data_IF_390342186333
#
_entry.id   IF_390342186333
#
_cell.length_a   1.000
_cell.length_b   1.000
_cell.length_c   1.000
_cell.angle_alpha   90.00
_cell.angle_beta   90.00
_cell.angle_gamma   90.00
#
_symmetry.space_group_name_H-M   'P 1'
#
loop_
_entity.id
_entity.type
_entity.pdbx_description
1 polymer ?
#
# COMPACT_ATOMS: atom_id res chain seq x y z
N UNK A 1 -50.89 34.79 -18.48
CA UNK A 1 -49.64 33.75 -18.87
C UNK A 1 -49.42 32.89 -17.26
N UNK A 2 -49.82 31.36 -17.81
CA UNK A 2 -49.17 30.60 -16.36
C UNK A 2 -48.15 30.05 -16.59
N UNK A 3 -47.21 30.51 -15.27
CA UNK A 3 -46.06 29.86 -14.99
C UNK A 3 -45.98 28.59 -15.01
N UNK A 4 -45.11 28.11 -16.00
CA UNK A 4 -44.83 26.66 -15.94
C UNK A 4 -43.85 26.13 -14.88
N UNK A 5 -44.19 25.31 -13.88
CA UNK A 5 -44.07 25.01 -13.28
C UNK A 5 -42.53 23.87 -13.21
N UNK A 6 -41.92 23.91 -12.51
CA UNK A 6 -40.47 22.98 -13.19
C UNK A 6 -40.89 21.70 -12.17
N UNK A 7 -41.23 20.99 -12.30
CA UNK A 7 -41.43 19.50 -11.93
C UNK A 7 -39.82 18.79 -11.41
N UNK A 8 -39.72 19.14 -10.31
CA UNK A 8 -38.19 18.35 -10.00
C UNK A 8 -38.67 17.16 -9.29
N UNK A 9 -38.35 16.17 -10.14
CA UNK A 9 -38.67 14.39 -9.48
C UNK A 9 -37.59 14.31 -8.51
N UNK A 10 -38.56 13.66 -7.14
CA UNK A 10 -37.49 13.19 -6.11
C UNK A 10 -37.48 12.38 -6.57
N UNK A 11 -36.22 11.84 -6.52
CA UNK A 11 -35.92 10.15 -6.93
C UNK A 11 -35.84 9.46 -5.50
N UNK A 12 -37.04 9.02 -4.95
CA UNK A 12 -37.45 7.59 -4.07
C UNK A 12 -36.07 6.95 -4.20
N UNK A 13 -35.44 6.76 -3.29
CA UNK A 13 -33.66 5.71 -3.62
C UNK A 13 -34.38 4.62 -2.27
N UNK A 14 -33.98 3.52 -3.15
CA UNK A 14 -34.11 2.43 -1.98
C UNK A 14 -32.97 2.43 -0.58
N UNK A 15 -32.95 2.25 0.37
CA UNK A 15 -32.34 2.02 1.48
C UNK A 15 -31.08 1.17 1.13
N UNK A 16 -29.73 1.80 1.47
CA UNK A 16 -28.61 1.19 0.85
C UNK A 16 -28.32 -0.45 1.60
N UNK A 17 -27.78 -1.31 0.92
CA UNK A 17 -27.78 -2.54 1.39
C UNK A 17 -26.47 -2.73 2.55
N UNK A 18 -25.87 -1.95 1.97
CA UNK A 18 -24.02 -2.11 2.79
C UNK A 18 -23.13 -2.91 1.42
N UNK A 19 -24.11 -3.12 0.59
CA UNK A 19 -22.69 -3.59 -0.66
C UNK A 19 -22.27 -2.80 -1.53
N UNK A 20 -21.59 -2.62 -1.66
CA UNK A 20 -20.28 -1.71 -2.21
C UNK A 20 -20.25 -1.42 -3.90
N UNK A 21 -20.00 -3.21 -4.19
CA UNK A 21 -19.61 -3.38 -5.45
C UNK A 21 -20.67 -2.99 -6.73
N UNK A 22 -21.57 -2.43 -6.10
CA UNK A 22 -22.66 -2.13 -7.55
C UNK A 22 -23.08 -0.15 -7.05
N UNK A 23 -22.64 -0.04 -5.72
CA UNK A 23 -23.14 1.16 -5.46
C UNK A 23 -22.74 2.43 -5.40
N UNK A 24 -23.52 3.60 -6.10
CA UNK A 24 -22.62 4.71 -6.38
C UNK A 24 -23.67 5.98 -5.12
N UNK A 25 -22.70 6.75 -4.50
CA UNK A 25 -22.77 7.98 -4.16
C UNK A 25 -23.04 9.03 -5.43
N UNK A 26 -24.22 9.74 -5.49
CA UNK A 26 -24.69 10.38 -5.74
C UNK A 26 -24.50 11.64 -5.13
N UNK A 27 -23.59 12.69 -5.67
CA UNK A 27 -23.27 14.20 -5.08
C UNK A 27 -23.18 15.18 -6.25
N UNK A 28 -23.91 16.35 -5.96
CA UNK A 28 -24.01 17.39 -6.56
C UNK A 28 -23.00 18.71 -5.98
N UNK A 29 -22.39 19.17 -7.08
CA UNK A 29 -21.11 20.49 -7.12
C UNK A 29 -21.76 21.27 -8.06
N UNK A 30 -21.60 22.66 -8.11
CA UNK A 30 -22.10 24.11 -8.44
C UNK A 30 -22.88 22.88 -9.86
N UNK A 31 -24.06 22.58 -8.58
CA UNK A 31 -25.23 22.31 -9.74
C UNK A 31 -24.85 21.00 -11.03
N UNK A 32 -23.98 20.61 -10.69
CA UNK A 32 -23.86 19.78 -11.65
C UNK A 32 -23.76 18.20 -10.74
N UNK A 33 -24.97 16.99 -11.15
CA UNK A 33 -24.57 15.97 -10.58
C UNK A 33 -23.39 14.92 -11.00
N UNK A 34 -22.91 14.63 -9.98
CA UNK A 34 -21.81 13.48 -10.13
C UNK A 34 -21.86 12.31 -9.61
N UNK A 35 -21.64 10.86 -10.19
CA UNK A 35 -21.63 9.58 -9.67
C UNK A 35 -20.65 9.44 -9.61
N UNK A 36 -20.02 8.82 -8.36
CA UNK A 36 -18.99 8.14 -7.36
C UNK A 36 -19.34 6.71 -7.21
N UNK A 37 -18.81 5.81 -7.88
CA UNK A 37 -18.46 4.73 -7.41
C UNK A 37 -18.31 4.49 -6.29
N UNK A 38 -18.86 3.30 -5.08
CA UNK A 38 -18.28 3.29 -3.12
C UNK A 38 -17.48 2.24 -3.70
N UNK A 39 -17.59 1.82 -4.70
CA UNK A 39 -16.12 0.69 -5.28
C UNK A 39 -15.32 1.30 -4.94
N UNK A 40 -14.77 2.54 -5.52
CA UNK A 40 -13.71 3.43 -5.59
C UNK A 40 -13.41 4.05 -4.39
N UNK A 41 -14.99 4.39 -3.08
CA UNK A 41 -14.29 5.19 -1.94
C UNK A 41 -14.25 4.29 -0.84
N UNK A 42 -13.26 4.61 0.21
CA UNK A 42 -13.52 4.10 1.36
C UNK A 42 -13.04 2.21 1.15
N UNK A 43 -11.92 2.00 0.97
CA UNK A 43 -11.12 0.22 0.70
C UNK A 43 -11.87 -0.74 2.36
N UNK A 44 -12.84 -1.29 1.76
CA UNK A 44 -13.79 -1.89 2.63
C UNK A 44 -14.43 -2.75 1.74
N UNK A 45 -13.71 -4.12 1.66
CA UNK A 45 -14.20 -5.17 0.75
C UNK A 45 -13.38 -5.67 0.25
N UNK A 46 -12.24 -6.79 0.26
CA UNK A 46 -10.85 -6.96 -0.53
C UNK A 46 -10.22 -6.27 -0.47
N UNK A 47 -10.88 -4.42 -0.94
CA UNK A 47 -9.48 -3.21 -0.94
C UNK A 47 -9.13 -2.82 0.56
N UNK A 48 -9.35 -3.54 1.60
CA UNK A 48 -7.92 -3.61 2.78
C UNK A 48 -6.97 -3.55 2.64
N UNK A 49 -5.84 -2.54 2.27
CA UNK A 49 -4.29 -3.14 1.88
C UNK A 49 -4.06 -3.94 2.48
N UNK A 50 -4.11 -5.53 2.29
CA UNK A 50 -3.37 -6.86 2.66
C UNK A 50 -2.37 -7.30 2.95
N UNK A 51 -2.26 -7.28 4.34
CA UNK A 51 -0.43 -7.74 4.49
C UNK A 51 -0.01 -8.61 3.77
N UNK A 52 0.56 -8.64 2.40
CA UNK A 52 1.21 -9.25 1.66
C UNK A 52 2.38 -10.07 2.06
N UNK A 53 1.95 -11.67 1.93
CA UNK A 53 3.04 -12.58 2.22
C UNK A 53 3.93 -12.67 0.84
N UNK A 54 5.19 -12.25 1.01
CA UNK A 54 5.90 -13.27 0.01
C UNK A 54 7.22 -13.91 0.33
N UNK A 55 7.36 -14.60 -0.08
CA UNK A 55 8.88 -15.49 -0.07
C UNK A 55 9.42 -15.00 -1.36
N UNK A 56 11.27 -14.97 -1.44
CA UNK A 56 12.26 -14.83 -2.08
C UNK A 56 12.57 -16.32 -2.77
N UNK A 57 11.34 -16.60 -3.67
CA UNK A 57 11.74 -17.88 -4.73
C UNK A 57 12.73 -16.93 -5.73
N UNK A 58 13.51 -17.99 -6.04
CA UNK A 58 14.92 -17.35 -6.86
C UNK A 58 15.77 -16.54 -6.64
N UNK A 59 15.75 -16.15 -5.33
CA UNK A 59 16.32 -15.05 -4.47
C UNK A 59 16.09 -13.40 -4.97
N UNK A 60 14.74 -13.25 -5.52
CA UNK A 60 14.10 -12.21 -5.57
C UNK A 60 12.73 -11.77 -5.22
N UNK A 61 12.26 -10.85 -4.55
CA UNK A 61 11.60 -9.50 -4.04
C UNK A 61 11.26 -8.97 -4.74
N UNK A 62 10.04 -8.66 -5.24
CA UNK A 62 9.58 -7.40 -5.75
C UNK A 62 8.54 -6.93 -4.73
N UNK A 63 8.65 -5.54 -3.87
CA UNK A 63 7.63 -4.93 -3.34
C UNK A 63 6.94 -4.08 -4.20
N UNK A 64 5.20 -4.50 -4.19
CA UNK A 64 4.31 -3.85 -5.30
C UNK A 64 3.79 -2.45 -3.95
N UNK A 65 4.22 -1.44 -3.87
CA UNK A 65 3.25 -0.28 -3.26
C UNK A 65 2.01 -0.07 -3.78
N UNK A 66 1.42 -0.82 -4.79
CA UNK A 66 -0.01 -0.13 -5.25
C UNK A 66 -0.97 -1.47 -4.69
N UNK A 67 -0.23 -2.61 -3.92
CA UNK A 67 -0.77 -3.46 -3.59
C UNK A 67 -1.77 -3.69 -2.11
N UNK A 68 -0.71 -3.38 -1.23
CA UNK A 68 -0.19 -3.30 -0.32
C UNK A 68 0.62 -2.09 0.70
N UNK A 69 0.66 -1.89 1.80
CA UNK A 69 1.98 -1.08 2.63
C UNK A 69 2.08 -1.89 3.75
N UNK A 70 1.65 -3.28 4.04
CA UNK A 70 2.20 -3.92 4.91
C UNK A 70 2.78 -5.07 4.29
N UNK A 71 4.07 -5.64 4.31
CA UNK A 71 4.76 -7.07 4.14
C UNK A 71 5.05 -7.46 4.58
N UNK A 72 5.63 -8.69 4.92
CA UNK A 72 5.89 -10.15 5.32
C UNK A 72 6.69 -10.99 4.53
N UNK A 73 7.91 -10.64 4.69
CA UNK A 73 8.72 -11.22 3.33
C UNK A 73 9.23 -12.01 4.35
N UNK A 74 9.57 -13.64 4.12
CA UNK A 74 10.50 -14.76 4.39
C UNK A 74 11.52 -14.79 3.62
N UNK A 75 12.91 -14.81 4.25
CA UNK A 75 14.17 -14.88 3.24
C UNK A 75 14.56 -16.24 3.42
N UNK A 76 14.04 -16.96 2.33
CA UNK A 76 14.62 -18.32 2.18
C UNK A 76 16.23 -18.85 1.51
N UNK A 77 16.41 -17.41 0.95
CA UNK A 77 17.96 -17.73 0.05
C UNK A 77 19.01 -16.66 0.83
N UNK A 78 20.23 -17.69 0.69
CA UNK A 78 21.52 -16.75 1.22
C UNK A 78 21.50 -15.44 1.11
N UNK A 79 21.14 -15.16 0.08
CA UNK A 79 20.99 -13.28 -0.74
C UNK A 79 19.55 -13.42 -1.43
N UNK A 80 18.78 -12.32 -1.07
CA UNK A 80 17.58 -12.26 -1.23
C UNK A 80 17.60 -10.76 -1.81
N UNK A 81 17.37 -11.16 -3.43
CA UNK A 81 17.90 -8.59 -4.08
C UNK A 81 16.24 -8.62 -3.46
N UNK A 82 15.96 -7.45 -2.76
CA UNK A 82 14.74 -6.23 -2.81
C UNK A 82 14.80 -5.31 -4.16
N UNK A 83 13.17 -5.62 -5.14
CA UNK A 83 12.81 -4.13 -5.61
C UNK A 83 11.63 -3.92 -5.29
N UNK A 84 11.22 -2.42 -5.59
CA UNK A 84 10.53 -1.79 -5.32
C UNK A 84 9.53 -1.36 -6.87
N UNK A 85 8.67 -1.65 -7.06
CA UNK A 85 7.77 -0.90 -8.21
C UNK A 85 7.53 0.25 -7.92
N UNK A 86 7.36 0.93 -8.98
CA UNK A 86 7.12 2.44 -9.19
C UNK A 86 5.54 2.27 -8.30
N UNK A 87 5.29 3.53 -7.99
CA UNK A 87 3.75 3.94 -7.89
C UNK A 87 2.88 4.25 -8.89
N UNK A 88 1.87 4.28 -9.00
CA UNK A 88 1.19 3.89 -10.76
C UNK A 88 0.10 5.44 -9.61
N UNK A 89 0.33 6.74 -10.73
CA UNK A 89 -0.15 8.06 -10.54
C UNK A 89 0.17 8.39 -8.85
N UNK A 90 1.02 8.50 -8.78
CA UNK A 90 1.43 9.58 -7.93
C UNK A 90 1.39 10.86 -7.37
N UNK A 91 0.91 11.04 -5.90
CA UNK A 91 -0.17 12.32 -6.18
C UNK A 91 1.18 13.00 -4.95
N UNK A 92 0.89 14.39 -5.68
CA UNK A 92 1.93 15.49 -5.36
C UNK A 92 1.85 15.55 -3.91
N UNK A 93 3.03 15.96 -2.84
CA UNK A 93 2.49 16.15 -1.59
C UNK A 93 2.28 15.17 -0.38
N UNK A 94 1.85 13.83 -1.20
CA UNK A 94 1.50 12.85 -0.24
C UNK A 94 2.81 11.94 0.21
N UNK A 95 2.79 11.37 1.54
CA UNK A 95 4.07 10.58 2.34
C UNK A 95 3.29 9.49 2.15
N UNK A 96 4.51 8.38 1.33
CA UNK A 96 3.83 7.25 1.04
C UNK A 96 4.60 6.51 1.79
N UNK A 97 4.47 5.15 3.21
CA UNK A 97 5.02 4.51 3.94
C UNK A 97 4.84 2.81 3.66
N UNK A 98 5.73 2.17 3.94
CA UNK A 98 5.46 0.87 3.57
C UNK A 98 6.39 0.04 5.24
N UNK A 99 5.92 -0.48 5.41
CA UNK A 99 6.07 -1.78 6.57
C UNK A 99 6.68 -3.03 6.28
N UNK A 100 7.63 -3.22 6.65
CA UNK A 100 8.12 -4.62 6.00
C UNK A 100 8.53 -5.56 7.51
N UNK A 101 8.16 -7.16 7.29
CA UNK A 101 8.40 -7.56 8.61
C UNK A 101 9.78 -8.71 7.61
N UNK A 102 10.19 -8.69 7.86
CA UNK A 102 11.27 -9.54 7.45
C UNK A 102 11.42 -10.73 8.43
N UNK A 103 11.33 -12.10 8.35
CA UNK A 103 11.82 -13.20 8.59
C UNK A 103 12.65 -14.14 8.09
N UNK A 104 13.42 -14.74 8.90
CA UNK A 104 14.64 -15.09 8.44
C UNK A 104 14.04 -16.67 8.07
N UNK A 105 14.76 -17.63 6.96
CA UNK A 105 13.65 -19.11 6.58
C UNK A 105 14.82 -19.72 7.42
N UNK A 106 15.90 -20.09 6.77
CA UNK A 106 17.31 -20.46 7.15
C UNK A 106 18.35 -20.07 8.46
N UNK A 107 17.66 -18.83 8.51
CA UNK A 107 19.13 -18.06 9.21
C UNK A 107 20.12 -17.29 8.43
N UNK A 108 21.33 -16.81 8.60
CA UNK A 108 22.02 -15.61 7.93
C UNK A 108 21.93 -15.37 6.71
N UNK A 109 20.58 -15.31 6.35
CA UNK A 109 20.39 -14.39 4.62
C UNK A 109 20.35 -13.36 5.26
N UNK A 110 20.93 -12.80 3.89
CA UNK A 110 21.28 -11.44 3.49
C UNK A 110 20.31 -10.76 2.54
N UNK A 111 19.79 -9.52 2.31
CA UNK A 111 19.15 -8.87 1.71
C UNK A 111 20.10 -7.77 0.72
N UNK A 112 19.74 -8.05 -0.26
CA UNK A 112 20.63 -6.79 -1.27
C UNK A 112 19.37 -5.73 -1.71
N UNK A 113 19.58 -4.43 -0.92
CA UNK A 113 18.46 -2.95 -1.20
C UNK A 113 18.85 -2.68 -2.24
N UNK A 114 17.03 -1.96 -2.96
CA UNK A 114 17.32 -1.58 -4.31
C UNK A 114 18.01 0.23 -4.22
N UNK A 115 18.49 0.66 -4.74
CA UNK A 115 19.55 1.53 -4.65
C UNK A 115 18.58 3.44 -4.37
N UNK A 116 17.29 2.52 -4.68
CA UNK A 116 16.31 4.00 -4.11
C UNK A 116 15.97 3.73 -2.71
N UNK A 117 16.69 2.53 -1.86
CA UNK A 117 16.31 2.76 -0.37
C UNK A 117 17.95 3.42 0.20
N UNK A 118 17.50 4.52 1.24
CA UNK A 118 18.53 5.49 1.34
C UNK A 118 18.36 5.14 2.88
N UNK A 119 19.37 4.48 4.07
CA UNK A 119 19.51 4.30 4.89
C UNK A 119 20.55 5.39 5.37
N UNK A 120 20.32 5.98 6.67
CA UNK A 120 20.54 6.92 7.77
C UNK A 120 22.63 6.64 7.64
N UNK A 121 22.96 7.73 7.22
CA UNK A 121 24.50 7.45 6.75
C UNK A 121 24.84 6.73 5.93
N UNK A 122 24.03 6.27 4.74
CA UNK A 122 24.34 5.21 3.86
C UNK A 122 24.90 4.22 4.53
N UNK A 123 24.27 3.79 5.70
CA UNK A 123 24.90 2.50 5.98
C UNK A 123 23.40 1.36 5.98
N UNK A 124 23.71 0.55 6.03
CA UNK A 124 22.44 -0.82 5.99
C UNK A 124 22.08 -1.20 7.17
N UNK A 125 20.87 -1.61 7.58
CA UNK A 125 20.43 -1.86 8.60
C UNK A 125 21.07 -3.34 9.43
N UNK A 126 21.74 -3.67 10.01
CA UNK A 126 21.55 -4.80 11.40
C UNK A 126 20.67 -5.86 11.08
N UNK A 127 20.73 -6.85 10.23
CA UNK A 127 19.57 -7.77 10.50
C UNK A 127 19.96 -9.10 11.33
N UNK A 128 18.95 -9.32 11.73
CA UNK A 128 19.14 -10.98 12.69
C UNK A 128 18.97 -11.71 11.55
N UNK A 129 20.17 -12.83 12.07
CA UNK A 129 20.77 -13.70 11.33
C UNK A 129 20.49 -15.15 12.27
N UNK A 130 19.40 -15.39 13.13
CA UNK A 130 19.39 -16.46 13.95
C UNK A 130 17.59 -17.25 12.62
N UNK A 131 17.89 -18.37 12.71
CA UNK A 131 16.54 -18.50 12.32
C UNK A 131 14.66 -18.61 12.51
N UNK A 132 14.19 -18.13 12.04
CA UNK A 132 12.66 -17.32 11.95
C UNK A 132 12.94 -16.29 13.34
N UNK A 133 14.12 -15.55 13.06
CA UNK A 133 13.69 -14.08 14.14
C UNK A 133 13.06 -13.42 12.94
N UNK A 134 12.76 -12.41 13.16
CA UNK A 134 12.14 -11.49 12.69
C UNK A 134 12.55 -9.44 13.04
N UNK A 135 12.51 -9.01 12.19
CA UNK A 135 13.43 -7.33 12.22
C UNK A 135 12.15 -6.75 11.53
N UNK A 136 11.53 -5.73 11.54
CA UNK A 136 10.74 -5.07 11.64
C UNK A 136 11.25 -3.42 11.09
N UNK A 137 11.22 -3.19 9.80
CA UNK A 137 11.48 -1.72 9.26
C UNK A 137 10.58 -1.10 8.59
N UNK A 138 11.12 0.18 8.38
CA UNK A 138 9.81 1.27 7.99
C UNK A 138 10.63 1.97 6.44
N UNK A 139 9.93 1.75 5.75
CA UNK A 139 10.57 2.57 4.11
C UNK A 139 9.10 3.79 4.31
N UNK A 140 9.78 5.21 4.06
CA UNK A 140 9.10 6.29 3.74
C UNK A 140 9.61 7.17 2.49
N UNK A 141 8.51 7.43 1.66
CA UNK A 141 8.69 8.26 0.27
C UNK A 141 7.81 9.61 0.48
N UNK A 142 8.64 10.84 -0.41
CA UNK A 142 7.92 12.24 0.01
C UNK A 142 8.12 12.16 -1.68
N UNK A 143 8.21 11.55 -2.39
CA UNK A 143 8.86 11.82 -3.97
C UNK A 143 7.85 10.96 -4.91
N UNK A 144 6.85 10.53 -4.54
CA UNK A 144 6.25 8.81 -5.46
C UNK A 144 6.95 8.19 -5.41
N UNK A 145 7.57 7.93 -4.73
CA UNK A 145 8.12 6.41 -4.27
C UNK A 145 9.75 6.24 -5.31
N UNK A 146 9.97 6.97 -5.67
CA UNK A 146 11.23 7.11 -6.28
C UNK A 146 12.59 7.40 -5.88
N UNK A 147 12.34 7.71 -3.90
CA UNK A 147 13.48 7.52 -3.14
C UNK A 147 12.60 6.69 -1.86
N UNK A 148 13.10 6.38 -1.01
CA UNK A 148 12.76 5.50 -0.13
C UNK A 148 13.43 6.18 1.30
N UNK A 149 13.29 6.34 2.68
CA UNK A 149 14.18 6.84 3.57
C UNK A 149 13.72 5.39 4.45
N UNK A 150 14.85 4.33 5.23
CA UNK A 150 14.71 3.43 6.12
C UNK A 150 14.89 4.10 7.27
N UNK A 151 14.07 3.34 7.91
CA UNK A 151 14.48 3.04 9.33
C UNK A 151 14.09 1.63 9.91
N UNK A 152 14.84 1.32 11.26
CA UNK A 152 14.72 0.19 11.70
C UNK A 152 13.49 0.37 12.89
N UNK A 153 12.75 -0.22 12.91
CA UNK A 153 11.85 -0.40 14.41
C UNK A 153 11.91 -1.28 15.06
N UNK A 154 12.67 -2.81 14.67
CA UNK A 154 13.03 -3.04 15.86
C UNK A 154 13.29 -4.61 15.06
N UNK A 155 13.98 -5.23 16.14
CA UNK A 155 15.33 -6.66 15.57
C UNK A 155 15.15 -7.72 16.21
N UNK A 156 15.32 -9.31 15.98
CA UNK A 156 15.11 -10.01 17.35
C UNK A 156 14.12 -10.30 17.50
N UNK A 157 12.90 -10.27 17.30
CA UNK A 157 11.60 -11.08 17.39
C UNK A 157 11.93 -12.53 17.67
#
# INVERSE_FOLDING_TARGET
>A
MATVVKKKRLHELDSYNGDKSSAVALISVDEKEYKLPLSEIGGGGADANPIQNLSGADGVVEIDPNIADDFIIRLGDPTTALSITPITDPVPGTRYELLLTLRQGTGANKITWPASVKWPNGAEPPLSYTLDAEDVLSLSSTDGGTTWKGAICGTGY
#
